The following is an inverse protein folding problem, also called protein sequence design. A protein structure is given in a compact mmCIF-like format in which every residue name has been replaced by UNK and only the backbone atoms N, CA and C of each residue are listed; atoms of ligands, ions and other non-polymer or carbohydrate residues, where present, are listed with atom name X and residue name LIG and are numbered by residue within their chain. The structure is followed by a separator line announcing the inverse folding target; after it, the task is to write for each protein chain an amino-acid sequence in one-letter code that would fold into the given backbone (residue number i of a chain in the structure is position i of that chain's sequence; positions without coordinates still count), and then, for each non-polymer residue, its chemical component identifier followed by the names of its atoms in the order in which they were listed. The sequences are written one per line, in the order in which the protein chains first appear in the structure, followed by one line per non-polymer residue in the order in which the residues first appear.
data_IF_517354349333
#
_entry.id   IF_517354349333
#
_cell.length_a   1.000
_cell.length_b   1.000
_cell.length_c   1.000
_cell.angle_alpha   90.00
_cell.angle_beta   90.00
_cell.angle_gamma   90.00
#
_symmetry.space_group_name_H-M   'P 1'
#
loop_
_entity.id
_entity.type
_entity.pdbx_description
1 polymer ?
#
# COMPACT_ATOMS: atom_id res chain seq x y z
N UNK A 1 24.27 29.72 41.61
CA UNK A 1 23.98 28.07 42.12
C UNK A 1 22.69 27.71 41.74
N UNK A 2 22.07 27.35 40.18
CA UNK A 2 20.91 27.40 40.16
C UNK A 2 20.77 25.63 39.93
N UNK A 3 19.83 24.92 40.97
CA UNK A 3 19.07 23.58 40.24
C UNK A 3 18.78 22.96 39.14
N UNK A 4 19.07 22.34 37.86
CA UNK A 4 18.43 22.04 37.11
C UNK A 4 17.79 20.70 37.71
N UNK A 5 16.58 20.62 37.78
CA UNK A 5 15.61 20.40 37.80
C UNK A 5 15.59 19.30 36.75
N UNK A 6 15.99 18.04 36.66
CA UNK A 6 15.37 17.16 35.44
C UNK A 6 14.32 16.25 35.61
N UNK A 7 13.01 17.05 35.05
CA UNK A 7 11.94 16.74 35.32
C UNK A 7 11.79 14.92 34.40
N UNK A 8 11.74 13.89 34.99
CA UNK A 8 11.46 12.40 34.66
C UNK A 8 10.29 12.16 33.88
N UNK A 9 9.34 12.76 32.94
CA UNK A 9 8.50 12.70 32.31
C UNK A 9 8.23 11.08 32.49
N UNK A 10 7.51 10.70 33.43
CA UNK A 10 6.48 9.42 33.67
C UNK A 10 5.66 8.96 32.57
N UNK A 11 6.42 7.95 31.88
CA UNK A 11 6.12 7.20 30.31
C UNK A 11 4.84 6.50 30.76
N UNK A 12 4.33 6.09 32.27
CA UNK A 12 3.03 5.19 32.90
C UNK A 12 2.05 5.82 32.64
N UNK A 13 2.02 6.63 31.82
CA UNK A 13 0.99 7.06 30.93
C UNK A 13 -0.03 6.83 30.39
N UNK A 14 0.31 5.88 29.46
CA UNK A 14 0.53 5.78 27.94
C UNK A 14 -1.06 4.43 28.63
N UNK A 15 -2.12 4.49 28.59
CA UNK A 15 -2.97 3.91 28.92
C UNK A 15 -3.21 2.59 27.41
N UNK A 16 -3.14 1.38 28.79
CA UNK A 16 -3.37 -0.08 27.74
C UNK A 16 -4.36 -0.14 26.87
N UNK A 17 -5.58 1.14 27.19
CA UNK A 17 -7.04 1.39 26.42
C UNK A 17 -6.47 1.57 25.16
N UNK A 18 -5.47 2.24 24.87
CA UNK A 18 -4.72 2.64 23.29
C UNK A 18 -4.82 1.87 22.39
N UNK A 19 -3.77 1.09 23.33
CA UNK A 19 -2.93 -0.29 22.26
C UNK A 19 -4.47 -1.68 21.40
N UNK A 20 -5.10 -1.72 22.39
CA UNK A 20 -6.50 -2.58 22.31
C UNK A 20 -7.66 -1.53 21.19
N UNK A 21 -6.93 -0.57 20.85
CA UNK A 21 -8.20 -0.11 20.04
C UNK A 21 -7.57 -0.29 18.23
N UNK A 22 -6.61 -0.80 17.86
CA UNK A 22 -5.90 -0.66 16.61
C UNK A 22 -6.41 -1.72 16.15
N UNK A 23 -7.20 -3.10 17.02
CA UNK A 23 -7.81 -4.29 16.04
C UNK A 23 -9.36 -4.40 15.61
N UNK A 24 -9.94 -2.90 16.23
CA UNK A 24 -11.38 -2.60 16.42
C UNK A 24 -10.99 -1.50 14.72
N UNK A 25 -9.90 -1.63 14.07
CA UNK A 25 -10.08 -0.65 12.72
C UNK A 25 -10.36 -1.38 11.67
N UNK A 26 -11.13 -2.55 11.75
CA UNK A 26 -10.95 -3.11 10.69
C UNK A 26 -12.57 -3.19 9.97
N UNK A 27 -12.33 -2.12 9.31
CA UNK A 27 -13.08 -1.84 8.00
C UNK A 27 -14.28 -3.30 7.68
N UNK A 28 -15.39 -3.08 8.22
CA UNK A 28 -16.62 -4.06 7.38
C UNK A 28 -17.10 -3.49 6.69
N UNK A 29 -17.04 -4.55 5.12
CA UNK A 29 -17.01 -4.38 4.02
C UNK A 29 -18.92 -3.77 3.73
N UNK A 30 -19.12 -2.72 3.38
CA UNK A 30 -20.57 -2.16 3.24
C UNK A 30 -21.10 -2.29 2.26
N UNK A 31 -20.61 -3.00 1.27
CA UNK A 31 -21.68 -3.03 -0.11
C UNK A 31 -20.65 -3.97 -0.86
N UNK A 32 -21.36 -4.67 -2.23
CA UNK A 32 -20.95 -5.13 -3.24
C UNK A 32 -19.41 -5.02 -3.23
N UNK A 33 -18.98 -3.72 -3.67
CA UNK A 33 -17.76 -3.50 -4.09
C UNK A 33 -16.99 -3.53 -3.19
N UNK A 34 -17.02 -3.31 -2.36
CA UNK A 34 -16.20 -4.00 -1.48
C UNK A 34 -15.98 -4.75 -1.00
N UNK A 35 -17.17 -5.84 -0.76
CA UNK A 35 -16.72 -7.50 -0.92
C UNK A 35 -15.83 -7.83 -1.75
N UNK A 36 -15.80 -7.20 -3.38
CA UNK A 36 -14.93 -7.46 -4.13
C UNK A 36 -13.43 -6.70 -3.97
N UNK A 37 -13.60 -5.81 -3.42
CA UNK A 37 -12.21 -5.29 -3.56
C UNK A 37 -11.44 -5.96 -1.80
N UNK A 38 -12.20 -5.89 -1.02
CA UNK A 38 -11.57 -7.09 0.32
C UNK A 38 -11.48 -8.38 -0.50
N UNK A 39 -12.03 -9.37 -1.30
CA UNK A 39 -12.07 -10.63 -1.58
C UNK A 39 -10.42 -10.41 -2.50
N UNK A 40 -10.25 -9.47 -3.43
CA UNK A 40 -9.04 -9.46 -4.04
C UNK A 40 -7.74 -9.15 -3.34
N UNK A 41 -7.34 -8.88 -2.38
CA UNK A 41 -6.63 -7.88 -1.28
C UNK A 41 -6.58 -9.29 -0.63
N UNK A 42 -7.22 -9.99 -0.21
CA UNK A 42 -7.36 -11.53 0.68
C UNK A 42 -6.73 -12.44 -0.42
N UNK A 43 -7.21 -12.71 -1.85
CA UNK A 43 -6.55 -13.78 -2.72
C UNK A 43 -5.37 -13.89 -2.47
N UNK A 44 -4.61 -12.15 -2.70
CA UNK A 44 -3.35 -11.84 -3.41
C UNK A 44 -2.77 -12.14 -1.86
N UNK A 45 -3.06 -11.69 -0.82
CA UNK A 45 -2.26 -12.00 0.79
C UNK A 45 -2.08 -13.37 0.97
N UNK A 46 -2.75 -14.18 0.74
CA UNK A 46 -3.04 -15.73 0.67
C UNK A 46 -2.17 -16.29 -0.23
N UNK A 47 -1.97 -15.97 -1.43
CA UNK A 47 -1.13 -16.53 -2.36
C UNK A 47 0.39 -15.87 -2.12
N UNK A 48 0.57 -14.90 -1.74
CA UNK A 48 1.94 -14.27 -0.30
C UNK A 48 1.97 -15.13 0.26
N UNK A 49 1.41 -14.94 1.13
CA UNK A 49 1.93 -16.21 2.31
C UNK A 49 1.89 -17.82 2.10
N UNK A 50 0.97 -18.62 1.26
CA UNK A 50 1.64 -19.39 0.17
C UNK A 50 3.12 -19.71 -0.12
N UNK A 51 3.30 -18.87 -0.78
CA UNK A 51 4.57 -18.79 -1.61
C UNK A 51 5.93 -18.12 -0.85
N UNK A 52 5.31 -17.11 0.60
CA UNK A 52 6.97 -16.62 0.85
C UNK A 52 6.91 -17.29 2.11
N UNK A 53 5.87 -17.87 2.98
CA UNK A 53 5.77 -18.50 4.33
C UNK A 53 6.60 -17.76 4.93
N UNK A 54 8.19 -18.01 5.71
CA UNK A 54 8.87 -17.33 6.61
C UNK A 54 9.83 -15.79 5.89
N UNK A 55 9.77 -15.79 4.71
CA UNK A 55 10.45 -15.20 3.91
C UNK A 55 9.90 -13.50 4.08
N UNK A 56 10.37 -12.72 5.08
CA UNK A 56 9.42 -11.75 5.03
C UNK A 56 9.89 -10.43 4.05
N UNK A 57 11.04 -10.74 4.48
CA UNK A 57 11.98 -9.47 3.35
C UNK A 57 11.54 -9.55 1.89
N UNK A 58 11.44 -10.82 0.76
CA UNK A 58 11.08 -11.33 0.26
C UNK A 58 9.86 -10.96 -0.43
N UNK A 59 8.81 -11.37 0.84
CA UNK A 59 7.65 -11.26 0.40
C UNK A 59 7.50 -9.40 0.03
N UNK A 60 8.33 -8.62 1.17
CA UNK A 60 8.12 -7.18 1.12
C UNK A 60 8.48 -6.65 -0.23
N UNK A 61 9.49 -7.34 -1.14
CA UNK A 61 9.73 -6.96 -1.97
C UNK A 61 8.73 -7.11 -3.27
N UNK A 62 7.85 -7.77 -3.40
CA UNK A 62 6.66 -8.21 -4.28
C UNK A 62 5.57 -6.83 -3.70
N UNK A 63 5.30 -7.18 -2.58
CA UNK A 63 4.21 -6.08 -1.80
C UNK A 63 4.40 -5.19 -2.35
N UNK A 64 5.60 -4.26 -2.27
CA UNK A 64 6.05 -2.71 -2.07
C UNK A 64 6.16 -2.91 -3.98
N UNK A 65 6.09 -3.82 -4.62
CA UNK A 65 6.11 -3.39 -6.11
C UNK A 65 4.45 -3.47 -6.48
N UNK A 66 3.68 -3.99 -5.84
CA UNK A 66 2.69 -4.16 -6.28
C UNK A 66 1.89 -2.41 -5.72
N UNK A 67 2.08 -2.63 -4.75
CA UNK A 67 1.42 -1.33 -3.85
C UNK A 67 2.09 -0.23 -4.28
N UNK A 68 2.99 -0.29 -4.89
CA UNK A 68 2.95 1.10 -5.93
C UNK A 68 2.58 1.77 -7.15
N UNK A 69 1.82 0.51 -8.00
CA UNK A 69 0.83 0.63 -9.30
C UNK A 69 -0.23 1.47 -8.70
N UNK A 70 -0.94 1.62 -7.60
CA UNK A 70 -2.65 2.30 -7.83
C UNK A 70 -1.63 3.71 -7.84
N UNK A 71 -0.55 4.36 -7.22
CA UNK A 71 -0.30 5.51 -7.03
C UNK A 71 0.03 5.81 -8.61
N UNK A 72 0.77 4.96 -9.46
CA UNK A 72 1.63 4.97 -10.65
C UNK A 72 0.07 5.53 -11.65
N UNK A 73 -0.88 4.32 -11.91
CA UNK A 73 -2.04 4.04 -12.52
C UNK A 73 -3.16 5.30 -12.41
N UNK A 74 -3.20 5.58 -10.87
CA UNK A 74 -4.25 6.95 -10.59
C UNK A 74 -4.00 8.14 -10.87
N UNK A 75 -2.78 8.44 -10.92
CA UNK A 75 -1.51 9.52 -11.90
C UNK A 75 -1.42 9.67 -12.96
N UNK A 76 -1.08 8.79 -13.71
CA UNK A 76 -1.44 8.28 -15.24
C UNK A 76 -2.83 9.03 -15.39
N UNK A 77 -4.03 8.68 -15.27
CA UNK A 77 -5.31 8.35 -15.72
C UNK A 77 -5.87 9.74 -15.13
N UNK A 78 -5.40 10.57 -13.91
CA UNK A 78 -5.49 11.33 -13.56
C UNK A 78 -5.06 12.64 -14.69
N UNK A 79 -3.88 12.73 -14.66
CA UNK A 79 -3.29 13.49 -15.62
C UNK A 79 -3.76 13.41 -16.73
N UNK A 80 -3.75 12.18 -17.72
CA UNK A 80 -4.56 12.21 -19.56
C UNK A 80 -5.75 12.98 -19.41
N UNK A 81 -6.79 13.18 -17.93
CA UNK A 81 -8.12 13.73 -17.82
C UNK A 81 -7.70 14.73 -17.84
N UNK A 82 -7.09 15.30 -16.85
CA UNK A 82 -6.61 16.57 -16.49
C UNK A 82 -6.66 17.76 -18.20
N UNK A 83 -5.09 16.44 -18.25
CA UNK A 83 -4.98 17.40 -20.02
C UNK A 83 -6.23 17.63 -21.18
N UNK A 84 -7.18 16.17 -20.97
CA UNK A 84 -8.21 16.25 -22.05
C UNK A 84 -9.47 17.47 -21.71
N UNK A 85 -9.73 17.41 -20.39
CA UNK A 85 -10.51 18.11 -20.42
C UNK A 85 -10.03 19.98 -20.08
N UNK A 86 -8.73 20.08 -20.11
CA UNK A 86 -8.46 21.08 -19.91
C UNK A 86 -8.49 21.69 -17.96
N UNK A 87 -8.64 21.08 -17.30
CA UNK A 87 -9.12 21.34 -15.85
C UNK A 87 -7.77 20.93 -14.46
N UNK A 88 -7.66 21.76 -13.71
CA UNK A 88 -7.04 21.54 -12.48
C UNK A 88 -7.07 19.63 -12.04
N UNK A 89 -6.10 19.25 -11.45
CA UNK A 89 -6.11 17.79 -10.84
C UNK A 89 -6.62 18.88 -9.12
N UNK A 90 -6.60 19.49 -8.74
CA UNK A 90 -6.45 19.84 -6.93
C UNK A 90 -5.85 19.08 -6.01
N UNK A 91 -4.36 18.83 -6.63
CA UNK A 91 -3.27 18.10 -6.27
C UNK A 91 -3.47 16.57 -6.54
N UNK A 92 -3.82 15.90 -6.87
CA UNK A 92 -4.26 14.54 -7.14
C UNK A 92 -3.26 13.79 -7.63
N UNK A 93 -2.55 14.62 -8.93
CA UNK A 93 -1.86 14.02 -10.01
C UNK A 93 -0.40 14.01 -8.54
N UNK A 94 -0.28 14.70 -7.74
CA UNK A 94 0.83 15.04 -7.07
C UNK A 94 0.62 14.05 -5.48
N UNK A 95 -0.05 13.83 -5.24
CA UNK A 95 -0.34 12.99 -4.23
C UNK A 95 -0.11 11.48 -4.23
N UNK A 96 -0.82 11.41 -5.39
CA UNK A 96 -0.58 9.64 -6.12
C UNK A 96 0.98 9.40 -6.70
N UNK A 97 1.38 10.27 -7.17
CA UNK A 97 2.90 10.44 -7.60
C UNK A 97 3.17 9.95 -6.19
N UNK A 98 3.57 10.88 -5.54
CA UNK A 98 4.31 11.18 -3.87
C UNK A 98 3.94 9.51 -3.37
N UNK A 99 2.79 8.94 -3.36
CA UNK A 99 2.62 7.82 -2.75
C UNK A 99 3.50 6.82 -3.42
N UNK A 100 3.16 6.81 -4.92
CA UNK A 100 4.09 6.07 -5.48
C UNK A 100 5.75 5.76 -5.88
N UNK A 101 6.09 7.14 -5.32
CA UNK A 101 7.46 6.86 -4.62
C UNK A 101 7.83 6.72 -3.45
N UNK A 102 6.95 6.52 -2.11
CA UNK A 102 7.17 6.43 -1.57
C UNK A 102 7.40 5.06 -1.38
N UNK A 103 6.01 3.90 -1.97
CA UNK A 103 6.31 2.50 -2.01
C UNK A 103 7.75 1.98 -2.96
N UNK A 104 8.00 3.18 -3.69
CA UNK A 104 9.36 2.64 -4.77
C UNK A 104 10.76 2.64 -3.34
N UNK A 105 10.52 3.73 -2.66
CA UNK A 105 11.31 3.87 -1.43
C UNK A 105 11.71 2.81 -0.51
N UNK A 106 10.38 2.65 -0.10
CA UNK A 106 10.27 1.29 0.60
C UNK A 106 10.67 -0.43 -0.48
N UNK A 107 10.71 -0.49 -1.59
CA UNK A 107 11.07 -0.91 -2.33
C UNK A 107 12.41 -1.23 -2.56
N UNK A 108 13.41 -0.32 -2.04
CA UNK A 108 14.73 -0.08 -2.70
C UNK A 108 15.90 -0.46 -1.18
N UNK A 109 14.80 -0.16 -0.07
CA UNK A 109 15.27 -0.47 1.36
C UNK A 109 14.65 -2.15 1.60
N UNK A 110 14.01 -2.91 1.33
CA UNK A 110 13.55 -4.17 1.25
C UNK A 110 14.89 -4.95 -0.03
N UNK A 111 14.73 -4.75 -0.66
CA UNK A 111 15.88 -5.17 -2.13
C UNK A 111 17.15 -5.12 -1.41
N UNK A 112 17.80 -3.57 -0.76
CA UNK A 112 18.81 -3.79 -0.37
C UNK A 112 19.06 -5.02 0.66
N UNK A 113 17.85 -5.29 1.80
CA UNK A 113 18.18 -6.18 2.80
C UNK A 113 18.06 -7.53 2.25
N UNK A 114 17.44 -7.93 1.39
CA UNK A 114 16.69 -9.25 0.93
C UNK A 114 17.68 -9.95 -0.25
N UNK A 115 18.69 -9.18 -0.91
CA UNK A 115 19.26 -9.19 -2.00
C UNK A 115 18.83 -10.03 -3.13
N UNK A 116 17.99 -9.83 -3.42
CA UNK A 116 17.12 -10.82 -4.40
C UNK A 116 17.58 -11.68 -5.22
N UNK A 117 17.22 -12.85 -6.09
CA UNK A 117 18.19 -13.22 -6.81
C UNK A 117 17.92 -12.41 -8.11
N UNK A 118 18.06 -13.09 -9.60
CA UNK A 118 18.07 -12.39 -10.87
C UNK A 118 16.57 -13.34 -11.11
N UNK A 119 16.36 -14.49 -10.93
CA UNK A 119 15.19 -15.24 -11.09
C UNK A 119 13.99 -14.52 -10.16
N UNK A 120 14.35 -13.95 -8.66
CA UNK A 120 12.93 -13.47 -8.03
C UNK A 120 12.85 -12.19 -8.54
N UNK A 121 14.06 -11.40 -9.12
CA UNK A 121 13.47 -10.40 -10.02
C UNK A 121 12.93 -10.48 -11.32
N UNK A 122 12.72 -11.17 -12.11
CA UNK A 122 12.05 -11.54 -12.82
C UNK A 122 10.99 -11.95 -12.50
N UNK A 123 10.70 -12.64 -11.58
CA UNK A 123 9.88 -13.11 -10.98
C UNK A 123 8.41 -11.72 -10.90
N UNK A 124 9.00 -10.93 -9.69
CA UNK A 124 8.77 -9.69 -9.46
C UNK A 124 8.28 -9.06 -10.52
N UNK A 125 9.03 -8.55 -11.44
CA UNK A 125 8.68 -7.95 -13.34
C UNK A 125 7.45 -8.37 -13.34
N UNK A 126 7.14 -10.08 -13.67
CA UNK A 126 5.95 -10.81 -13.94
C UNK A 126 4.59 -10.66 -13.63
N UNK A 127 4.77 -10.23 -12.06
CA UNK A 127 3.68 -10.23 -11.13
C UNK A 127 3.54 -8.88 -11.13
N UNK A 128 4.44 -8.10 -11.28
CA UNK A 128 4.10 -6.17 -11.49
C UNK A 128 3.45 -6.01 -12.57
N UNK A 129 3.61 -6.56 -14.37
CA UNK A 129 3.13 -6.75 -15.53
C UNK A 129 1.78 -6.93 -15.28
N UNK A 130 1.31 -7.81 -14.37
CA UNK A 130 0.36 -8.72 -14.86
C UNK A 130 -1.04 -8.03 -13.45
N UNK A 131 0.02 -7.18 -12.52
CA UNK A 131 -0.96 -6.81 -11.74
C UNK A 131 -1.01 -5.05 -11.99
N UNK A 132 0.19 -4.59 -12.80
CA UNK A 132 -0.53 -3.30 -13.44
C UNK A 132 -1.45 -3.06 -14.45
N UNK A 133 -1.71 -4.31 -15.28
CA UNK A 133 -2.53 -4.08 -16.46
C UNK A 133 -3.76 -4.54 -16.11
N UNK A 134 -4.23 -5.75 -15.00
CA UNK A 134 -5.55 -5.75 -14.37
C UNK A 134 -5.63 -4.60 -13.14
N UNK A 135 -4.98 -4.37 -12.53
CA UNK A 135 -5.11 -2.59 -12.28
C UNK A 135 -5.77 -1.78 -12.84
N UNK A 136 -5.00 -1.19 -13.67
CA UNK A 136 -5.54 -0.18 -15.20
C UNK A 136 -7.08 -1.05 -15.32
N UNK A 137 -7.35 -2.23 -16.08
CA UNK A 137 -8.67 -2.50 -16.25
C UNK A 137 -9.61 -2.10 -15.18
N UNK A 138 -9.25 -2.42 -14.16
CA UNK A 138 -10.23 -2.41 -12.76
C UNK A 138 -10.48 -0.65 -12.79
N UNK A 139 -9.66 -0.07 -12.79
CA UNK A 139 -10.24 1.55 -12.57
C UNK A 139 -10.24 1.89 -13.83
N UNK A 140 -10.37 1.25 -14.92
CA UNK A 140 -10.67 2.12 -16.04
C UNK A 140 -12.85 1.58 -15.70
N UNK A 141 -12.85 0.47 -15.54
CA UNK A 141 -14.23 -0.08 -15.41
C UNK A 141 -14.61 0.66 -13.98
N UNK A 142 -14.57 0.84 -12.64
CA UNK A 142 -14.42 1.29 -11.67
C UNK A 142 -13.90 1.70 -11.10
N UNK A 143 -13.54 2.86 -11.15
CA UNK A 143 -12.59 3.77 -10.07
C UNK A 143 -12.53 3.66 -8.71
N UNK A 144 -13.92 3.47 -8.34
CA UNK A 144 -14.49 3.61 -6.84
C UNK A 144 -13.86 2.24 -5.97
N UNK A 145 -13.84 0.68 -6.99
CA UNK A 145 -13.53 -0.08 -6.67
C UNK A 145 -11.86 -0.62 -6.36
N UNK A 146 -11.13 0.21 -7.50
CA UNK A 146 -9.89 0.50 -7.40
C UNK A 146 -9.56 1.14 -6.37
N UNK A 147 -9.85 2.52 -6.03
CA UNK A 147 -10.04 2.86 -4.60
C UNK A 147 -9.80 2.38 -3.26
N UNK A 148 -10.57 1.07 -3.19
CA UNK A 148 -10.82 0.60 -2.02
C UNK A 148 -9.89 -0.53 -2.04
N UNK A 149 -9.73 -1.25 -2.83
CA UNK A 149 -8.65 -1.99 -3.23
C UNK A 149 -7.07 -1.88 -2.55
N UNK A 150 -6.75 -0.44 -2.83
CA UNK A 150 -5.82 0.10 -1.86
C UNK A 150 -5.74 0.06 -0.77
N UNK A 151 -7.31 1.05 -0.15
CA UNK A 151 -7.22 1.05 0.86
C UNK A 151 -7.70 -0.22 1.55
N UNK A 152 -7.56 -1.15 1.35
CA UNK A 152 -8.12 -2.69 1.66
C UNK A 152 -6.32 -2.86 1.75
N UNK A 153 -5.58 -2.39 1.15
CA UNK A 153 -4.14 -3.25 0.76
C UNK A 153 -3.20 -2.17 2.00
N UNK A 154 -3.96 -0.91 2.36
CA UNK A 154 -3.53 -0.74 3.69
C UNK A 154 -3.99 -0.87 5.02
N UNK A 155 -5.04 -1.73 5.14
CA UNK A 155 -5.36 -2.11 5.90
C UNK A 155 -4.50 -3.54 5.79
N UNK A 156 -4.18 -4.35 5.30
CA UNK A 156 -3.65 -5.51 5.39
C UNK A 156 -1.83 -5.33 5.54
N UNK A 157 -1.42 -4.16 5.38
CA UNK A 157 -0.12 -3.86 5.57
C UNK A 157 -0.10 -3.74 7.51
N UNK A 158 -0.68 -3.12 7.93
CA UNK A 158 -0.30 -2.94 9.31
C UNK A 158 -0.52 -4.30 10.09
N UNK A 159 -1.60 -4.91 9.66
CA UNK A 159 -1.51 -6.47 10.13
C UNK A 159 -0.62 -7.81 9.63
#
# INVERSE_FOLDING_TARGET
MNHVVTDHTNLDGISPTIINNEESYRREPSGSRDRVAKSIVHSIAAIMDFFFQERYCHRAVVLETIAAVPGMVGGLLQHLKSLRFIRGDRGWIEALLDEAENERMHLLIYSAISKPTTIERIAVMIVQFFFYHLYFLLYLVSPKTAHRVVGYFEEEAIH
#
